data_IF_682922581151
#
_entry.id   IF_682922581151
#
_cell.length_a   1.000
_cell.length_b   1.000
_cell.length_c   1.000
_cell.angle_alpha   90.00
_cell.angle_beta   90.00
_cell.angle_gamma   90.00
#
_symmetry.space_group_name_H-M   'P 1'
#
loop_
_entity.id
_entity.type
_entity.pdbx_description
1 polymer ?
#
# COMPACT_ATOMS: atom_id res chain seq x y z
N UNK A 1 -13.18 -3.64 9.53
CA UNK A 1 -13.64 -5.37 9.28
C UNK A 1 -14.56 -5.70 7.87
N UNK A 2 -15.95 -5.38 8.15
CA UNK A 2 -16.84 -6.09 7.47
C UNK A 2 -16.72 -5.98 5.84
N UNK A 3 -16.47 -4.93 5.25
CA UNK A 3 -16.13 -4.71 4.41
C UNK A 3 -15.00 -5.19 3.63
N UNK A 4 -13.92 -5.47 4.05
CA UNK A 4 -12.59 -6.14 3.49
C UNK A 4 -13.31 -7.95 3.41
N UNK A 5 -14.01 -8.45 4.29
CA UNK A 5 -14.35 -9.85 4.46
C UNK A 5 -15.86 -10.15 3.20
N UNK A 6 -15.95 -9.21 2.96
CA UNK A 6 -17.25 -8.78 2.14
C UNK A 6 -16.78 -8.86 0.32
N UNK A 7 -15.19 -8.03 0.55
CA UNK A 7 -14.90 -8.10 -1.02
C UNK A 7 -13.90 -9.39 -0.84
N UNK A 8 -13.42 -9.96 -0.25
CA UNK A 8 -12.32 -11.17 -0.39
C UNK A 8 -14.05 -12.32 -0.44
N UNK A 9 -14.75 -12.46 0.26
CA UNK A 9 -15.69 -13.50 -0.25
C UNK A 9 -16.21 -13.23 -1.78
N UNK A 10 -16.88 -11.99 -2.03
CA UNK A 10 -16.99 -11.94 -3.36
C UNK A 10 -15.93 -11.96 -4.50
N UNK A 11 -14.58 -11.55 -4.39
CA UNK A 11 -13.38 -11.80 -5.28
C UNK A 11 -13.36 -13.34 -5.10
N UNK A 12 -13.38 -14.17 -4.05
CA UNK A 12 -13.28 -15.87 -4.38
C UNK A 12 -14.47 -15.86 -5.43
N UNK A 13 -15.83 -15.94 -5.17
CA UNK A 13 -16.41 -16.62 -5.89
C UNK A 13 -16.10 -16.21 -7.01
N UNK A 14 -16.27 -15.13 -7.56
CA UNK A 14 -15.88 -14.24 -8.96
C UNK A 14 -14.70 -15.01 -9.63
N UNK A 15 -13.44 -14.96 -8.74
CA UNK A 15 -12.36 -15.16 -9.45
C UNK A 15 -12.75 -17.10 -9.77
N UNK A 16 -13.34 -18.14 -9.46
CA UNK A 16 -13.66 -19.36 -9.76
C UNK A 16 -14.60 -18.98 -10.68
N UNK A 17 -15.43 -18.39 -10.74
CA UNK A 17 -16.14 -18.17 -11.83
C UNK A 17 -15.92 -18.36 -13.18
N UNK A 18 -14.98 -17.29 -13.35
CA UNK A 18 -14.40 -16.25 -14.40
C UNK A 18 -13.07 -16.78 -14.60
N UNK A 19 -12.41 -17.53 -14.24
CA UNK A 19 -11.68 -17.72 -14.13
C UNK A 19 -10.26 -16.75 -13.82
N UNK A 20 -10.21 -15.45 -13.67
CA UNK A 20 -9.62 -14.25 -13.48
C UNK A 20 -9.03 -14.25 -11.90
N UNK A 21 -7.55 -14.48 -12.14
CA UNK A 21 -7.18 -14.12 -10.85
C UNK A 21 -7.59 -12.40 -9.72
N UNK A 22 -7.38 -13.04 -8.28
CA UNK A 22 -7.92 -11.45 -8.21
C UNK A 22 -6.98 -11.29 -6.45
N UNK A 23 -6.75 -10.37 -6.29
CA UNK A 23 -5.81 -10.36 -5.04
C UNK A 23 -5.91 -8.67 -4.62
N UNK A 24 -6.65 -8.27 -3.31
CA UNK A 24 -6.59 -6.85 -2.52
C UNK A 24 -5.48 -6.50 -2.34
N UNK A 25 -5.57 -5.00 -2.40
CA UNK A 25 -4.10 -4.37 -2.02
C UNK A 25 -5.28 -3.80 -0.85
N UNK A 26 -4.65 -3.38 0.67
CA UNK A 26 -5.56 -2.39 1.21
C UNK A 26 -4.68 -1.00 1.09
N UNK A 27 -5.06 0.23 1.21
CA UNK A 27 -4.56 1.24 0.60
C UNK A 27 -4.57 2.35 2.23
N UNK A 28 -3.53 2.69 2.83
CA UNK A 28 -3.67 3.61 4.17
C UNK A 28 -3.05 5.07 2.74
N UNK A 29 -4.38 6.01 3.39
CA UNK A 29 -3.77 7.21 2.98
C UNK A 29 -3.45 8.39 3.52
N UNK A 30 -2.22 9.26 3.12
CA UNK A 30 -1.09 10.67 3.33
C UNK A 30 -1.68 11.32 4.54
N UNK A 31 -3.04 11.51 4.56
CA UNK A 31 -3.98 12.39 5.78
C UNK A 31 -4.35 11.44 6.73
N UNK A 32 -4.03 10.06 6.96
CA UNK A 32 -4.15 9.52 8.11
C UNK A 32 -2.94 9.39 8.64
N UNK A 33 -3.85 9.89 10.34
CA UNK A 33 -2.39 9.34 11.52
C UNK A 33 -2.18 8.38 11.13
N UNK A 34 -0.68 7.84 12.41
CA UNK A 34 -0.38 6.79 12.62
C UNK A 34 -1.35 5.68 12.87
N UNK A 35 -2.03 5.84 14.04
CA UNK A 35 -3.06 4.99 13.97
C UNK A 35 -4.04 4.28 13.62
N UNK A 36 -4.52 5.00 12.68
CA UNK A 36 -5.27 4.45 11.19
C UNK A 36 -4.51 3.62 10.18
N UNK A 37 -3.19 4.15 10.17
CA UNK A 37 -2.41 3.81 9.46
C UNK A 37 -2.01 2.31 9.31
N UNK A 38 -1.67 2.03 11.05
CA UNK A 38 -1.51 0.84 11.86
C UNK A 38 -2.69 -0.20 12.06
N UNK A 39 -4.07 0.95 11.71
CA UNK A 39 -5.29 0.17 11.86
C UNK A 39 -5.05 -0.84 10.29
N UNK A 40 -4.63 -0.49 9.14
CA UNK A 40 -5.22 -0.60 8.04
C UNK A 40 -3.59 -2.05 7.59
N UNK A 41 -2.63 -1.58 8.34
CA UNK A 41 -1.80 -2.82 8.24
C UNK A 41 -2.27 -3.86 8.36
N UNK A 42 -2.34 -3.42 9.76
CA UNK A 42 -3.29 -4.93 10.71
C UNK A 42 -4.33 -5.97 10.36
N UNK A 43 -5.19 -4.81 9.57
CA UNK A 43 -6.30 -5.79 8.64
C UNK A 43 -5.36 -6.35 7.33
N UNK A 44 -4.89 -5.71 6.89
CA UNK A 44 -3.81 -6.45 5.88
C UNK A 44 -3.40 -7.57 6.00
N UNK A 45 -3.05 -8.03 7.79
CA UNK A 45 -1.91 -8.96 8.56
C UNK A 45 -3.42 -10.12 8.31
N UNK A 46 -4.47 -9.73 8.94
CA UNK A 46 -5.14 -10.28 9.55
C UNK A 46 -6.23 -11.12 8.09
N UNK A 47 -6.32 -10.45 6.69
CA UNK A 47 -6.85 -10.82 5.75
C UNK A 47 -5.86 -11.60 4.72
N UNK A 48 -4.79 -11.43 4.84
CA UNK A 48 -3.55 -12.11 4.21
C UNK A 48 -3.46 -13.56 3.73
N UNK A 49 -4.41 -14.15 4.08
CA UNK A 49 -4.49 -15.70 3.43
C UNK A 49 -5.96 -15.33 3.46
N UNK A 50 -7.17 -14.63 3.07
CA UNK A 50 -8.16 -14.87 2.66
C UNK A 50 -8.74 -13.84 1.25
N UNK A 51 -7.57 -13.38 0.70
CA UNK A 51 -7.53 -12.31 -0.55
C UNK A 51 -7.25 -11.01 -0.76
N UNK A 52 -6.96 -10.62 0.81
CA UNK A 52 -5.68 -9.96 0.69
C UNK A 52 -4.27 -9.77 0.38
N UNK A 53 -3.95 -9.04 -0.34
CA UNK A 53 -2.18 -9.80 -0.92
C UNK A 53 -1.16 -8.70 -0.70
N UNK A 54 -1.39 -7.34 -0.25
CA UNK A 54 -0.75 -6.39 0.35
C UNK A 54 -1.07 -5.26 1.13
N UNK A 55 -0.32 -4.47 1.27
CA UNK A 55 -0.54 -3.23 1.56
C UNK A 55 -0.09 -1.84 0.50
N UNK A 56 -0.62 -0.80 1.02
CA UNK A 56 0.04 0.52 0.12
C UNK A 56 -0.66 1.78 0.73
N UNK A 57 -0.16 2.98 0.26
CA UNK A 57 -0.25 4.21 0.67
C UNK A 57 -0.26 5.28 -0.98
N UNK A 58 -1.58 6.04 -0.90
CA UNK A 58 -1.81 6.60 -1.82
C UNK A 58 -2.47 8.11 -0.81
N UNK A 59 -3.02 8.86 -2.41
CA UNK A 59 -3.47 10.49 -1.82
C UNK A 59 -2.97 11.63 -1.91
N UNK A 60 -2.82 12.68 -1.89
CA UNK A 60 -2.37 13.79 -1.76
C UNK A 60 -1.02 13.65 -1.65
N UNK A 61 0.14 13.19 -2.21
CA UNK A 61 1.55 13.55 -2.21
C UNK A 61 2.40 14.64 -1.76
N UNK A 62 1.66 15.35 -2.21
CA UNK A 62 2.92 16.71 -2.14
C UNK A 62 1.80 17.88 -0.56
N UNK A 63 0.70 17.63 -0.17
CA UNK A 63 0.26 17.77 0.72
C UNK A 63 0.34 17.00 2.14
N UNK A 64 1.36 15.87 2.31
CA UNK A 64 0.50 15.06 3.40
C UNK A 64 2.10 14.67 3.15
N UNK A 65 2.84 14.20 4.55
CA UNK A 65 4.24 13.58 4.36
C UNK A 65 4.10 12.10 4.80
N UNK A 66 5.25 11.07 4.72
CA UNK A 66 5.23 9.20 4.94
C UNK A 66 5.16 9.39 6.65
N UNK A 67 5.97 10.17 7.43
CA UNK A 67 6.43 10.08 8.31
C UNK A 67 5.17 9.59 9.09
N UNK A 68 3.69 9.34 9.43
CA UNK A 68 2.91 8.78 9.87
C UNK A 68 2.55 7.25 9.29
N UNK A 69 3.27 7.15 8.33
CA UNK A 69 2.99 5.33 7.67
C UNK A 69 3.99 4.74 8.29
N UNK A 70 5.43 4.89 8.36
CA UNK A 70 6.61 4.67 8.35
C UNK A 70 6.56 3.17 9.56
N UNK A 71 6.12 3.38 10.67
CA UNK A 71 5.65 1.87 11.38
C UNK A 71 4.26 1.08 11.27
N UNK A 72 3.45 1.39 9.89
CA UNK A 72 3.16 1.03 9.42
C UNK A 72 3.58 0.12 8.33
N UNK A 73 4.55 0.57 7.86
CA UNK A 73 5.60 -0.36 6.27
C UNK A 73 6.39 -1.13 7.54
N UNK A 74 7.02 -0.55 8.28
CA UNK A 74 7.78 -1.73 9.40
C UNK A 74 6.96 -2.71 9.88
N UNK A 75 6.06 -2.48 10.26
CA UNK A 75 5.22 -3.78 10.57
C UNK A 75 5.01 -4.92 9.72
N UNK A 76 4.48 -3.93 8.28
CA UNK A 76 4.51 -5.06 7.45
C UNK A 76 5.39 -5.59 7.13
N UNK A 77 6.65 -5.21 6.97
CA UNK A 77 8.02 -5.75 6.81
C UNK A 77 8.28 -6.70 7.83
N UNK A 78 8.14 -6.36 9.07
CA UNK A 78 8.47 -7.89 10.12
C UNK A 78 7.10 -9.05 9.76
N UNK A 79 6.24 -8.52 9.40
CA UNK A 79 5.19 -9.62 9.37
C UNK A 79 5.17 -10.20 7.77
N UNK A 80 6.15 -10.11 7.35
CA UNK A 80 6.63 -10.59 5.40
C UNK A 80 5.38 -10.15 4.48
N UNK A 81 4.28 -9.17 4.61
CA UNK A 81 3.69 -8.99 4.10
C UNK A 81 3.78 -7.85 2.65
N UNK A 82 3.62 -7.86 1.70
CA UNK A 82 3.63 -7.51 0.82
C UNK A 82 3.37 -5.90 0.72
N UNK A 83 4.33 -4.77 0.13
CA UNK A 83 3.73 -3.56 0.51
C UNK A 83 4.15 -2.87 -1.50
N UNK A 84 2.97 -2.11 -1.62
CA UNK A 84 3.99 -1.04 -2.40
C UNK A 84 3.46 0.14 -1.90
N UNK A 85 3.79 1.63 -2.73
CA UNK A 85 3.30 2.79 -2.55
C UNK A 85 3.58 4.15 -3.40
N UNK A 86 2.49 4.62 -3.80
CA UNK A 86 2.49 5.66 -4.23
C UNK A 86 3.67 7.12 -4.17
N UNK A 87 4.19 6.94 -5.11
CA UNK A 87 5.37 8.23 -5.12
C UNK A 87 5.58 8.70 -6.60
N UNK A 88 6.34 10.19 -6.76
CA UNK A 88 6.64 10.36 -7.95
C UNK A 88 5.69 11.01 -8.91
N UNK A 89 4.47 11.39 -8.45
CA UNK A 89 3.00 11.32 -9.48
C UNK A 89 3.20 12.84 -9.47
N UNK A 90 3.09 13.71 -7.97
CA UNK A 90 2.78 15.14 -7.70
C UNK A 90 3.89 15.93 -7.05
N UNK A 91 4.81 14.69 -6.64
CA UNK A 91 6.37 15.19 -6.36
C UNK A 91 7.46 14.87 -7.34
N UNK A 92 9.04 15.12 -7.25
CA UNK A 92 10.02 14.86 -8.16
C UNK A 92 10.42 13.73 -7.35
N UNK A 93 11.34 13.00 -8.42
CA UNK A 93 12.14 12.06 -7.82
C UNK A 93 12.86 11.87 -6.37
N UNK A 94 12.87 12.79 -5.46
CA UNK A 94 13.01 13.10 -4.31
C UNK A 94 12.00 12.12 -3.33
N UNK A 95 10.85 12.27 -3.74
CA UNK A 95 9.34 11.87 -3.19
C UNK A 95 9.63 10.10 -3.43
N UNK A 96 10.37 9.70 -4.70
CA UNK A 96 10.58 8.31 -5.05
C UNK A 96 11.22 8.01 -4.48
N UNK A 97 12.49 8.33 -4.07
CA UNK A 97 13.66 7.89 -3.51
C UNK A 97 13.40 8.01 -1.81
N UNK A 98 12.86 9.42 -0.92
CA UNK A 98 12.24 9.25 0.33
C UNK A 98 11.33 7.81 0.37
N UNK A 99 10.45 7.60 -0.68
CA UNK A 99 9.24 6.21 -0.21
C UNK A 99 10.41 5.20 -0.23
N UNK A 100 11.37 4.78 -1.39
CA UNK A 100 12.52 3.60 -0.91
C UNK A 100 13.11 3.56 0.24
N UNK A 101 13.60 4.88 0.62
CA UNK A 101 14.58 4.63 1.72
C UNK A 101 13.34 4.69 3.07
N UNK A 102 12.41 5.21 3.31
CA UNK A 102 11.72 5.09 4.37
C UNK A 102 11.02 4.40 4.55
N UNK A 103 10.19 3.85 3.41
CA UNK A 103 8.85 2.72 3.81
C UNK A 103 9.16 1.66 3.19
N UNK A 104 10.25 1.44 2.01
CA UNK A 104 10.89 0.09 1.39
C UNK A 104 10.17 -0.70 0.91
N UNK A 105 8.97 -0.39 -0.31
CA UNK A 105 8.77 -1.08 -0.55
C UNK A 105 8.84 -1.90 -1.65
N UNK A 106 8.04 -2.92 -2.04
CA UNK A 106 8.62 -3.77 -3.21
C UNK A 106 7.89 -3.28 -4.67
N UNK A 107 7.10 -2.33 -5.03
CA UNK A 107 7.07 -1.30 -5.95
C UNK A 107 6.54 -0.29 -5.73
N UNK A 108 6.65 0.58 -7.07
CA UNK A 108 6.35 2.27 -6.31
C UNK A 108 4.85 2.20 -7.86
N UNK A 109 4.19 2.97 -6.97
CA UNK A 109 3.10 3.27 -8.01
C UNK A 109 3.04 4.73 -8.21
N UNK A 110 3.16 4.96 -9.84
CA UNK A 110 3.21 6.06 -10.71
C UNK A 110 4.87 5.75 -10.36
N UNK A 111 6.05 6.20 -9.85
CA UNK A 111 7.52 6.32 -10.66
C UNK A 111 8.35 7.41 -11.43
N UNK A 112 6.89 8.11 -12.16
CA UNK A 112 6.83 8.74 -13.71
C UNK A 112 8.25 9.92 -13.27
N UNK A 113 8.14 10.65 -12.73
CA UNK A 113 9.02 11.77 -12.02
C UNK A 113 10.41 11.02 -11.72
N UNK A 114 10.36 9.18 -11.36
CA UNK A 114 11.87 9.05 -11.76
C UNK A 114 12.74 9.53 -12.39
N UNK A 115 12.59 9.66 -13.91
CA UNK A 115 13.17 10.31 -14.80
C UNK A 115 13.96 11.78 -14.27
N UNK A 116 13.45 12.09 -13.62
CA UNK A 116 14.13 13.62 -13.14
C UNK A 116 15.33 13.45 -12.80
N UNK A 117 15.68 12.12 -12.16
CA UNK A 117 17.19 11.52 -11.87
C UNK A 117 17.48 10.57 -12.81
N UNK A 118 18.62 10.91 -13.07
CA UNK A 118 19.75 10.33 -13.84
C UNK A 118 20.46 9.28 -13.51
N UNK A 119 20.51 9.51 -11.88
CA UNK A 119 21.22 8.39 -10.83
C UNK A 119 20.78 6.57 -10.68
#
# INVERSE_FOLDING_TARGET
MEVVDILCKKMNQLSKKTGIITGLILCTLRHYSKSQSMETVKLVNEFYDKGVVGFDIAADEAGFPIDNHISAFEYAQYNKLNCTAHAGEAMGAESVWETINKLKPKRIGHGVRSIEDEN
#
